data_IF_243086627578
#
_entry.id   IF_243086627578
#
_cell.length_a   1.000
_cell.length_b   1.000
_cell.length_c   1.000
_cell.angle_alpha   90.00
_cell.angle_beta   90.00
_cell.angle_gamma   90.00
#
_symmetry.space_group_name_H-M   'P 1'
#
loop_
_entity.id
_entity.type
_entity.pdbx_description
1 polymer ?
#
# COMPACT_ATOMS: atom_id res chain seq x y z
N UNK A 1 22.59 3.11 -18.36
CA UNK A 1 23.04 1.74 -16.93
C UNK A 1 22.72 0.49 -17.55
N UNK A 2 23.13 -0.29 -18.05
CA UNK A 2 23.20 -1.64 -18.78
C UNK A 2 21.84 -2.31 -17.71
N UNK A 3 21.26 -2.75 -19.08
CA UNK A 3 19.82 -3.65 -18.74
C UNK A 3 19.68 -4.48 -17.85
N UNK A 4 20.89 -5.23 -17.55
CA UNK A 4 21.43 -6.40 -16.33
C UNK A 4 21.13 -6.10 -15.39
N UNK A 5 21.07 -5.00 -14.62
CA UNK A 5 20.93 -4.64 -13.39
C UNK A 5 19.49 -4.06 -12.99
N UNK A 6 18.93 -3.99 -14.23
CA UNK A 6 17.17 -3.85 -14.28
C UNK A 6 16.23 -5.34 -14.25
N UNK A 7 16.67 -6.14 -14.84
CA UNK A 7 16.17 -7.61 -14.79
C UNK A 7 16.53 -8.12 -13.38
N UNK A 8 17.67 -8.24 -12.72
CA UNK A 8 18.61 -8.70 -11.47
C UNK A 8 17.22 -7.99 -10.45
N UNK A 9 17.45 -6.56 -10.27
CA UNK A 9 16.66 -5.85 -9.17
C UNK A 9 15.52 -6.08 -9.34
N UNK A 10 14.42 -6.14 -10.72
CA UNK A 10 13.24 -6.68 -10.41
C UNK A 10 12.61 -7.99 -10.53
N UNK A 11 13.85 -9.23 -10.45
CA UNK A 11 13.48 -10.85 -9.84
C UNK A 11 13.37 -10.12 -8.21
N UNK A 12 14.29 -9.90 -7.74
CA UNK A 12 14.83 -9.37 -6.28
C UNK A 12 13.45 -8.95 -5.24
N UNK A 13 13.35 -8.40 -6.03
CA UNK A 13 12.42 -7.19 -5.53
C UNK A 13 10.68 -7.99 -5.44
N UNK A 14 10.06 -8.54 -6.89
CA UNK A 14 9.37 -10.17 -6.99
C UNK A 14 9.49 -10.64 -5.85
N UNK A 15 10.56 -11.39 -5.40
CA UNK A 15 10.64 -12.41 -4.45
C UNK A 15 10.58 -11.83 -3.30
N UNK A 16 11.43 -10.91 -2.78
CA UNK A 16 10.80 -9.98 -1.63
C UNK A 16 9.26 -9.36 -1.44
N UNK A 17 8.54 -9.32 -2.43
CA UNK A 17 6.93 -9.24 -2.21
C UNK A 17 6.52 -10.48 -1.75
N UNK A 18 6.54 -11.30 -3.08
CA UNK A 18 6.33 -12.64 -1.98
C UNK A 18 6.58 -12.95 -0.71
N UNK A 19 8.08 -12.98 -0.58
CA UNK A 19 8.55 -13.50 1.04
C UNK A 19 7.41 -12.72 1.74
N UNK A 20 7.16 -11.61 1.94
CA UNK A 20 6.58 -10.57 2.80
C UNK A 20 4.92 -11.13 2.67
N UNK A 21 4.73 -11.63 1.93
CA UNK A 21 3.08 -12.04 2.11
C UNK A 21 2.98 -13.22 2.61
N UNK A 22 4.03 -14.09 2.00
CA UNK A 22 3.23 -15.28 3.29
C UNK A 22 4.10 -15.04 4.74
N UNK A 23 5.07 -14.35 5.03
CA UNK A 23 5.21 -13.91 6.75
C UNK A 23 4.46 -13.27 7.21
N UNK A 24 3.73 -11.96 6.40
CA UNK A 24 2.31 -11.95 7.11
C UNK A 24 1.08 -12.58 7.09
N UNK A 25 0.83 -13.74 5.93
CA UNK A 25 -0.13 -14.70 6.15
C UNK A 25 0.16 -15.21 7.56
N UNK A 26 1.36 -15.97 7.62
CA UNK A 26 1.52 -16.51 8.69
C UNK A 26 1.67 -16.04 10.27
N UNK A 27 1.75 -14.83 10.54
CA UNK A 27 1.53 -14.02 11.65
C UNK A 27 0.03 -14.32 11.87
N UNK A 28 -0.72 -13.41 10.55
CA UNK A 28 -2.34 -13.71 10.35
C UNK A 28 -2.82 -14.92 10.53
N UNK A 29 -2.03 -15.83 10.30
CA UNK A 29 -2.79 -17.45 11.07
C UNK A 29 -2.76 -17.58 12.40
N UNK A 30 -1.40 -17.58 12.53
CA UNK A 30 -0.98 -18.03 14.03
C UNK A 30 -1.67 -16.89 15.09
N UNK A 31 -2.85 -16.03 14.62
CA UNK A 31 -3.94 -15.39 15.45
C UNK A 31 -4.85 -15.29 14.99
N UNK A 32 -4.95 -16.88 14.46
CA UNK A 32 -6.46 -17.43 14.34
C UNK A 32 -7.48 -16.73 13.42
N UNK A 33 -6.78 -15.80 12.46
CA UNK A 33 -7.75 -15.07 11.73
C UNK A 33 -8.62 -13.96 12.51
N UNK A 34 -8.50 -13.97 14.03
CA UNK A 34 -9.19 -13.10 14.35
C UNK A 34 -8.52 -12.11 15.79
N UNK A 35 -9.61 -11.70 16.52
CA UNK A 35 -9.22 -10.21 17.42
C UNK A 35 -8.58 -9.22 16.71
N UNK A 36 -8.19 -7.91 17.85
CA UNK A 36 -7.10 -7.07 17.34
C UNK A 36 -5.68 -6.73 18.10
N UNK A 37 -5.05 -6.84 16.99
CA UNK A 37 -3.55 -6.75 16.98
C UNK A 37 -3.25 -5.37 16.84
N UNK A 38 -2.01 -4.90 17.35
CA UNK A 38 -1.41 -3.26 16.91
C UNK A 38 -0.60 -3.97 15.27
N UNK A 39 -0.28 -3.25 14.65
CA UNK A 39 0.30 -3.11 13.36
C UNK A 39 1.63 -3.31 13.52
N UNK A 40 2.55 -2.51 14.58
CA UNK A 40 3.40 -2.38 15.17
C UNK A 40 4.06 -3.83 16.06
N UNK A 41 3.08 -4.81 16.13
CA UNK A 41 3.61 -6.12 16.60
C UNK A 41 4.11 -6.97 15.79
N UNK A 42 3.00 -6.96 14.63
CA UNK A 42 3.11 -7.95 13.44
C UNK A 42 4.68 -7.37 12.26
N UNK A 43 4.28 -6.07 12.76
CA UNK A 43 6.00 -5.63 12.11
C UNK A 43 7.28 -6.08 12.98
N UNK A 44 7.50 -5.99 13.87
CA UNK A 44 8.05 -6.53 14.99
C UNK A 44 8.31 -8.16 14.66
N UNK A 45 7.07 -8.38 14.64
CA UNK A 45 7.72 -10.11 14.06
C UNK A 45 7.68 -10.53 13.23
N UNK A 46 7.61 -9.72 11.86
CA UNK A 46 7.85 -9.94 10.06
C UNK A 46 9.11 -9.32 10.14
N UNK A 47 9.68 -8.29 10.95
CA UNK A 47 11.09 -7.92 10.85
C UNK A 47 10.93 -6.51 9.40
N UNK A 48 10.06 -5.88 9.55
CA UNK A 48 9.56 -5.02 8.23
C UNK A 48 8.86 -3.99 8.76
N UNK A 49 9.05 -3.08 8.30
CA UNK A 49 8.33 -1.13 8.89
C UNK A 49 7.03 -1.48 8.44
N UNK A 50 6.06 -1.08 9.41
CA UNK A 50 4.53 -0.63 9.91
C UNK A 50 3.85 -0.29 8.21
N UNK A 51 4.64 0.47 7.99
CA UNK A 51 4.13 1.34 6.54
C UNK A 51 3.82 -0.12 5.53
N UNK A 52 5.08 -0.93 5.35
CA UNK A 52 5.26 -2.05 4.36
C UNK A 52 4.23 -3.27 4.71
N UNK A 53 3.82 -3.49 6.01
CA UNK A 53 3.06 -4.53 6.62
C UNK A 53 1.86 -4.39 6.33
N UNK A 54 0.98 -2.51 6.23
CA UNK A 54 -0.25 -2.16 6.24
C UNK A 54 -0.06 -2.60 4.61
N UNK A 55 0.65 -1.87 3.43
CA UNK A 55 0.75 -2.13 2.02
C UNK A 55 0.46 -3.55 1.92
N UNK A 56 1.28 -4.46 2.08
CA UNK A 56 1.20 -6.20 1.69
C UNK A 56 -0.50 -6.42 2.72
N UNK A 57 -0.34 -6.13 4.34
CA UNK A 57 -2.39 -6.40 4.13
C UNK A 57 -2.96 -6.02 3.13
N UNK A 58 -3.29 -4.45 2.61
CA UNK A 58 -4.27 -4.34 1.40
C UNK A 58 -4.30 -5.13 0.15
N UNK A 59 -2.93 -5.40 -0.42
CA UNK A 59 -2.62 -6.44 -1.19
C UNK A 59 -3.39 -8.16 -0.81
N UNK A 60 -3.69 -8.38 0.33
CA UNK A 60 -3.71 -10.07 0.57
C UNK A 60 -5.10 -9.36 0.62
N UNK A 61 -6.15 -8.33 0.90
CA UNK A 61 -7.19 -8.25 1.51
C UNK A 61 -8.00 -7.92 -0.07
N UNK A 62 -7.18 -7.39 -1.32
CA UNK A 62 -7.78 -6.88 -2.55
C UNK A 62 -7.66 -8.85 -3.33
N UNK A 63 -6.93 -9.06 -2.47
CA UNK A 63 -6.86 -10.87 -3.60
C UNK A 63 -7.75 -11.77 -2.28
N UNK A 64 -8.96 -11.25 -1.59
CA UNK A 64 -9.30 -11.87 -0.55
C UNK A 64 -8.72 -13.03 -0.04
N UNK A 65 -7.50 -12.92 0.06
CA UNK A 65 -6.83 -13.27 1.23
C UNK A 65 -7.08 -13.40 3.06
N UNK A 66 -7.34 -12.69 3.09
CA UNK A 66 -7.31 -11.80 4.57
C UNK A 66 -8.18 -10.85 4.96
N UNK A 67 -9.24 -11.16 5.66
CA UNK A 67 -10.32 -9.75 6.17
C UNK A 67 -9.71 -9.30 7.39
N UNK A 68 -9.75 -7.98 7.14
CA UNK A 68 -9.19 -6.52 7.98
C UNK A 68 -10.05 -5.53 8.19
N UNK A 69 -9.85 -4.91 9.63
CA UNK A 69 -9.72 -3.58 9.59
C UNK A 69 -9.11 -2.77 10.25
N UNK A 70 -8.62 -1.75 9.49
CA UNK A 70 -7.72 -0.73 10.25
C UNK A 70 -7.75 0.54 10.79
N UNK A 71 -7.45 0.50 12.36
CA UNK A 71 -7.99 2.04 12.89
C UNK A 71 -6.72 2.82 13.11
N UNK A 72 -7.13 4.23 11.79
CA UNK A 72 -5.72 5.01 12.00
C UNK A 72 -5.30 5.63 13.07
N UNK A 73 -6.36 5.74 14.02
CA UNK A 73 -6.49 6.78 15.48
C UNK A 73 -5.69 6.41 16.56
N UNK A 74 -5.22 4.71 16.18
CA UNK A 74 -4.91 3.63 16.90
C UNK A 74 -3.66 3.09 16.92
N UNK A 75 -4.01 2.92 14.92
CA UNK A 75 -2.76 1.85 15.02
C UNK A 75 -3.32 0.26 14.62
N UNK A 76 -4.40 -0.05 14.65
CA UNK A 76 -4.94 -1.59 14.97
C UNK A 76 -5.46 -1.81 14.36
N UNK A 77 -5.55 -3.37 14.00
CA UNK A 77 -5.77 -4.16 13.51
C UNK A 77 -6.72 -5.07 13.53
N UNK A 78 -8.01 -5.05 12.85
CA UNK A 78 -9.14 -5.91 13.74
C UNK A 78 -9.17 -7.05 12.37
N UNK A 79 -8.91 -8.08 13.10
CA UNK A 79 -9.12 -9.46 12.10
C UNK A 79 -9.85 -10.23 12.03
N UNK A 80 -10.79 -10.63 11.29
CA UNK A 80 -12.24 -11.65 11.61
C UNK A 80 -13.66 -11.19 11.48
N UNK A 81 -13.38 -9.93 11.33
CA UNK A 81 -14.59 -9.01 10.98
C UNK A 81 -14.75 -8.91 9.00
N UNK A 82 -15.72 -10.08 8.78
CA UNK A 82 -16.61 -9.75 7.61
C UNK A 82 -17.20 -8.04 7.64
N UNK A 83 -16.19 -7.60 6.69
CA UNK A 83 -16.18 -6.34 5.87
C UNK A 83 -17.54 -6.15 5.27
N UNK A 84 -18.59 -6.30 5.16
CA UNK A 84 -19.80 -5.88 4.09
C UNK A 84 -19.37 -4.82 3.53
N UNK A 85 -18.87 -4.66 2.17
CA UNK A 85 -18.83 -3.11 1.76
C UNK A 85 -20.11 -2.94 1.39
N UNK A 86 -20.66 -1.99 2.20
CA UNK A 86 -21.88 -0.88 1.51
C UNK A 86 -21.87 -0.46 0.51
N UNK A 87 -21.54 -0.82 -0.40
CA UNK A 87 -21.44 0.62 -1.86
C UNK A 87 -22.60 1.36 -1.24
N UNK A 88 -22.06 3.07 -1.04
CA UNK A 88 -23.03 4.13 -0.57
C UNK A 88 -24.23 4.24 -2.26
N UNK A 89 -25.26 4.27 -2.02
CA UNK A 89 -25.72 4.43 -3.19
C UNK A 89 -25.74 6.15 -3.64
N UNK A 90 -25.04 6.91 -3.29
CA UNK A 90 -24.34 8.10 -3.64
C UNK A 90 -22.62 7.72 -4.45
N UNK A 91 -22.10 6.56 -4.76
CA UNK A 91 -21.04 6.18 -5.42
C UNK A 91 -21.63 6.13 -6.60
N UNK A 92 -21.38 6.83 -7.70
CA UNK A 92 -21.12 7.00 -9.27
C UNK A 92 -19.97 6.83 -9.39
N UNK A 93 -19.85 5.03 -9.89
CA UNK A 93 -18.38 4.81 -10.66
C UNK A 93 -18.06 5.79 -11.71
N UNK A 94 -16.96 6.37 -11.81
CA UNK A 94 -16.43 7.33 -12.76
C UNK A 94 -16.47 6.57 -14.08
N UNK A 95 -16.83 6.88 -15.38
CA UNK A 95 -16.53 6.19 -16.70
C UNK A 95 -14.94 5.51 -16.52
N UNK A 96 -14.61 4.35 -16.59
CA UNK A 96 -13.69 3.51 -16.75
C UNK A 96 -12.68 3.86 -17.59
N UNK A 97 -12.95 4.51 -18.97
CA UNK A 97 -12.75 5.00 -20.36
C UNK A 97 -12.28 6.72 -20.05
N UNK A 98 -11.28 7.42 -19.75
CA UNK A 98 -10.96 8.89 -19.98
C UNK A 98 -10.56 8.99 -21.70
N UNK A 99 -11.71 9.79 -22.03
CA UNK A 99 -12.03 9.85 -23.43
C UNK A 99 -11.07 10.85 -23.94
N UNK A 100 -10.22 11.66 -23.49
CA UNK A 100 -8.77 12.44 -23.65
C UNK A 100 -7.91 12.10 -22.53
N UNK A 101 -6.55 12.27 -23.00
CA UNK A 101 -5.09 11.65 -21.84
C UNK A 101 -5.77 13.28 -21.09
N UNK A 102 -5.68 13.04 -20.05
CA UNK A 102 -4.82 14.19 -18.61
C UNK A 102 -4.03 15.09 -19.43
N UNK A 103 -4.21 16.44 -19.50
CA UNK A 103 -2.86 17.44 -19.87
C UNK A 103 -2.03 17.49 -18.59
N UNK A 104 -1.02 16.75 -19.05
CA UNK A 104 0.44 16.57 -18.39
C UNK A 104 1.32 18.03 -18.32
N UNK A 105 1.53 18.79 -19.85
CA UNK A 105 1.72 19.44 -19.88
C UNK A 105 2.29 20.71 -18.60
N UNK A 106 3.37 21.23 -18.42
CA UNK A 106 3.95 21.88 -17.45
C UNK A 106 3.44 21.63 -16.39
N UNK A 107 3.29 20.41 -15.56
CA UNK A 107 3.24 19.96 -14.31
C UNK A 107 4.43 18.98 -14.05
N UNK A 108 4.98 19.61 -13.07
CA UNK A 108 6.33 18.94 -12.72
C UNK A 108 5.58 17.50 -11.21
N UNK A 109 6.26 16.67 -11.01
CA UNK A 109 5.39 15.77 -10.12
C UNK A 109 6.90 15.04 -8.98
N UNK A 110 6.59 14.61 -7.43
CA UNK A 110 7.57 14.55 -7.05
C UNK A 110 8.19 12.88 -7.20
N UNK A 111 9.09 12.48 -7.87
CA UNK A 111 9.81 11.25 -7.80
C UNK A 111 9.59 9.89 -6.90
N UNK A 112 9.54 10.31 -5.96
CA UNK A 112 9.34 9.84 -5.11
C UNK A 112 8.35 9.37 -4.36
N UNK A 113 7.16 10.61 -4.42
CA UNK A 113 5.67 9.84 -4.05
C UNK A 113 4.21 10.08 -5.26
N UNK A 114 4.74 11.27 -6.30
CA UNK A 114 3.75 11.09 -7.31
C UNK A 114 2.94 12.28 -7.09
N UNK A 115 2.81 13.29 -6.07
CA UNK A 115 2.40 14.60 -5.99
C UNK A 115 2.70 15.47 -6.87
N UNK A 116 1.97 16.18 -7.46
CA UNK A 116 2.17 17.19 -7.93
C UNK A 116 2.86 18.50 -7.61
N UNK A 117 3.78 18.99 -7.67
CA UNK A 117 5.23 19.97 -7.16
C UNK A 117 4.80 21.50 -7.84
N UNK A 118 4.56 22.12 -6.75
CA UNK A 118 4.24 23.67 -7.17
C UNK A 118 5.24 24.31 -8.16
N UNK A 119 4.71 25.32 -8.71
CA UNK A 119 6.10 25.93 -9.99
C UNK A 119 8.14 26.11 -9.07
N UNK A 120 7.20 26.54 -7.68
CA UNK A 120 8.75 26.86 -7.16
C UNK A 120 8.20 26.55 -6.06
N UNK A 121 9.65 25.42 -5.54
CA UNK A 121 9.62 24.71 -4.11
C UNK A 121 11.17 23.78 -4.38
N UNK A 122 11.87 24.05 -3.30
CA UNK A 122 12.96 23.33 -2.72
C UNK A 122 12.78 22.01 -2.74
N UNK A 123 11.69 21.62 -2.09
CA UNK A 123 11.07 19.99 -1.38
C UNK A 123 9.68 19.88 -1.32
N UNK A 124 9.03 18.35 -1.62
CA UNK A 124 7.67 17.97 -1.58
C UNK A 124 6.94 18.37 -0.73
N UNK A 125 5.78 19.34 -0.72
CA UNK A 125 5.11 19.16 0.51
C UNK A 125 4.59 18.06 1.20
N UNK A 126 4.24 17.28 0.03
CA UNK A 126 3.74 16.10 0.57
C UNK A 126 4.40 14.61 1.36
N UNK A 127 6.17 14.51 1.01
CA UNK A 127 6.85 13.72 1.53
C UNK A 127 8.05 14.17 1.68
N UNK A 128 8.29 15.54 1.84
CA UNK A 128 9.26 16.27 2.65
C UNK A 128 10.67 15.85 1.69
N UNK A 129 10.45 15.45 0.56
CA UNK A 129 11.88 15.37 -0.36
C UNK A 129 12.10 16.07 -0.96
N UNK A 130 13.87 16.18 -1.14
CA UNK A 130 14.32 17.35 -1.81
C UNK A 130 14.50 17.17 -3.31
N UNK A 131 13.93 18.57 -4.24
CA UNK A 131 13.27 18.01 -5.25
C UNK A 131 14.67 18.55 -6.00
#
# INVERSE_FOLDING_TARGET
IPAFFIMLGGVQQYYTNNKFQKAIKVAILDRGNQGTHKLEDISLEVGIKPKDVLQVLIDLRQKGMVSYRFNSDTGEIILGEKVSYVKSEDYVVPPKKLEEPLETKGKAYCVYCGHQLPKEGNFCENCGSKI
#
